data_IF_429556273909
#
_entry.id   IF_429556273909
#
_cell.length_a   1.000
_cell.length_b   1.000
_cell.length_c   1.000
_cell.angle_alpha   90.00
_cell.angle_beta   90.00
_cell.angle_gamma   90.00
#
_symmetry.space_group_name_H-M   'P 1'
#
loop_
_entity.id
_entity.type
_entity.pdbx_description
1 polymer ?
#
# COMPACT_ATOMS: atom_id res chain seq x y z
N UNK A 1 18.07 -35.32 -33.54
CA UNK A 1 17.93 -34.59 -32.17
C UNK A 1 16.65 -35.06 -31.32
N UNK A 2 16.53 -34.96 -29.76
CA UNK A 2 15.33 -34.69 -29.29
C UNK A 2 15.14 -33.32 -28.91
N UNK A 3 14.22 -32.55 -29.11
CA UNK A 3 13.77 -31.41 -28.74
C UNK A 3 13.17 -31.26 -27.81
N UNK A 4 13.61 -30.91 -26.24
CA UNK A 4 12.92 -30.66 -25.19
C UNK A 4 11.78 -29.47 -25.29
N UNK A 5 10.93 -29.85 -24.75
CA UNK A 5 9.43 -28.84 -25.23
C UNK A 5 9.66 -28.10 -23.85
N UNK A 6 9.54 -26.78 -24.18
CA UNK A 6 9.17 -25.90 -22.87
C UNK A 6 8.43 -26.50 -22.12
N UNK A 7 8.19 -26.25 -20.84
CA UNK A 7 7.38 -26.80 -19.78
C UNK A 7 7.23 -25.36 -18.64
N UNK A 8 6.54 -24.48 -18.77
CA UNK A 8 6.36 -23.48 -17.76
C UNK A 8 6.08 -23.69 -16.15
N UNK A 9 6.03 -24.97 -15.72
CA UNK A 9 5.70 -25.60 -14.53
C UNK A 9 7.49 -26.08 -14.11
N UNK A 10 8.54 -26.02 -14.62
CA UNK A 10 9.69 -26.59 -14.23
C UNK A 10 10.58 -25.09 -15.17
N UNK A 11 10.53 -25.03 -15.69
CA UNK A 11 11.20 -23.41 -16.44
C UNK A 11 11.16 -22.62 -16.22
N UNK A 12 12.09 -21.60 -16.14
CA UNK A 12 12.12 -20.46 -15.30
C UNK A 12 11.20 -19.75 -16.83
N UNK A 13 10.44 -18.38 -16.61
CA UNK A 13 10.07 -17.75 -17.60
C UNK A 13 9.72 -16.67 -17.43
N UNK A 14 9.05 -15.69 -17.76
CA UNK A 14 8.75 -14.41 -17.48
C UNK A 14 6.89 -14.40 -18.16
N UNK A 15 6.36 -13.55 -17.15
CA UNK A 15 4.73 -13.42 -17.58
C UNK A 15 4.74 -11.86 -17.68
N UNK A 16 3.73 -11.52 -18.94
CA UNK A 16 3.36 -9.71 -18.69
C UNK A 16 2.46 -9.14 -18.13
N UNK A 17 2.49 -8.24 -17.20
CA UNK A 17 1.48 -7.48 -16.49
C UNK A 17 0.64 -6.38 -17.56
N UNK A 18 -0.17 -6.77 -18.40
CA UNK A 18 -1.23 -5.70 -19.22
C UNK A 18 -0.97 -4.55 -18.78
N UNK A 19 -1.64 -4.23 -17.10
CA UNK A 19 -1.70 -2.99 -16.37
C UNK A 19 -0.85 -2.30 -16.39
N UNK A 20 0.23 -3.00 -15.76
CA UNK A 20 1.58 -2.12 -15.21
C UNK A 20 2.42 -1.77 -16.38
N UNK A 21 2.33 -2.40 -17.78
CA UNK A 21 3.05 -3.05 -18.71
C UNK A 21 4.32 -3.80 -18.31
N UNK A 22 4.60 -4.33 -17.24
CA UNK A 22 5.85 -4.69 -16.69
C UNK A 22 5.79 -6.71 -16.66
N UNK A 23 7.07 -7.11 -16.63
CA UNK A 23 7.44 -8.33 -16.78
C UNK A 23 7.35 -8.94 -15.20
N UNK A 24 6.76 -10.14 -15.03
CA UNK A 24 7.47 -10.64 -13.77
C UNK A 24 8.10 -12.03 -14.05
N UNK A 25 9.21 -12.05 -12.69
CA UNK A 25 10.44 -13.39 -13.03
C UNK A 25 9.78 -14.35 -12.53
N UNK A 26 9.73 -15.45 -13.21
CA UNK A 26 8.78 -16.96 -12.70
C UNK A 26 9.80 -17.97 -12.57
N UNK A 27 10.45 -18.28 -11.09
CA UNK A 27 11.14 -19.50 -11.26
C UNK A 27 10.69 -20.58 -10.62
N UNK A 28 10.23 -21.57 -11.10
CA UNK A 28 9.68 -22.79 -10.37
C UNK A 28 9.98 -23.09 -9.21
N UNK A 29 11.12 -23.39 -9.26
CA UNK A 29 12.01 -24.07 -8.53
C UNK A 29 12.61 -23.53 -7.15
N UNK A 30 12.41 -22.28 -7.06
CA UNK A 30 12.86 -21.29 -5.79
C UNK A 30 12.85 -21.54 -4.60
N UNK A 31 11.39 -22.03 -4.34
CA UNK A 31 11.17 -22.43 -2.95
C UNK A 31 11.25 -23.60 -2.08
N UNK A 32 12.31 -24.39 -3.35
CA UNK A 32 13.30 -25.66 -2.82
C UNK A 32 14.07 -25.55 -2.12
N UNK A 33 14.41 -24.10 -2.32
CA UNK A 33 15.70 -23.90 -0.95
C UNK A 33 15.40 -23.37 0.02
N UNK A 34 16.37 -24.37 0.73
CA UNK A 34 15.98 -24.32 2.67
C UNK A 34 16.02 -22.76 2.76
N UNK A 35 14.84 -23.03 3.52
CA UNK A 35 14.09 -21.35 4.67
C UNK A 35 14.96 -21.29 6.13
N UNK A 36 16.34 -21.20 5.86
CA UNK A 36 16.80 -20.54 7.50
C UNK A 36 16.78 -19.21 7.79
N UNK A 37 15.98 -18.53 7.24
CA UNK A 37 16.13 -16.80 7.74
C UNK A 37 14.39 -16.45 8.50
N UNK A 38 14.27 -15.68 8.73
CA UNK A 38 12.96 -15.17 9.69
C UNK A 38 11.64 -15.66 9.29
N UNK A 39 11.26 -15.96 10.50
CA UNK A 39 9.55 -16.90 9.98
C UNK A 39 9.01 -15.71 10.98
N UNK A 40 7.79 -15.58 10.29
CA UNK A 40 6.67 -14.53 10.74
C UNK A 40 6.15 -15.19 12.13
N UNK A 41 5.86 -14.68 12.99
CA UNK A 41 4.70 -15.30 14.17
C UNK A 41 3.16 -15.29 13.52
N UNK A 42 2.29 -15.55 13.63
CA UNK A 42 1.01 -15.82 13.20
C UNK A 42 0.68 -14.42 14.28
N UNK A 43 -0.20 -13.70 13.68
CA UNK A 43 -0.80 -12.77 14.59
C UNK A 43 -2.07 -13.35 15.67
N UNK A 44 -2.00 -13.55 17.06
CA UNK A 44 -2.75 -14.35 17.74
C UNK A 44 -3.33 -12.90 19.07
N UNK A 45 -3.05 -12.19 18.69
CA UNK A 45 -3.78 -11.34 19.03
C UNK A 45 -5.55 -11.49 19.70
N UNK A 46 -5.74 -11.34 20.87
CA UNK A 46 -7.50 -11.30 20.68
C UNK A 46 -8.04 -9.81 20.86
N UNK A 47 -8.20 -9.14 20.31
CA UNK A 47 -8.44 -7.74 20.59
C UNK A 47 -9.83 -7.38 21.58
N UNK A 48 -10.25 -6.12 22.64
CA UNK A 48 -11.39 -6.03 22.99
C UNK A 48 -12.28 -5.70 21.69
N UNK A 49 -13.45 -5.18 22.08
CA UNK A 49 -14.49 -4.95 21.01
C UNK A 49 -13.84 -3.40 20.78
N UNK A 50 -14.16 -2.93 21.96
CA UNK A 50 -13.93 -1.11 22.19
C UNK A 50 -12.62 -0.71 23.23
N UNK A 51 -11.63 -0.05 22.57
CA UNK A 51 -10.46 0.38 23.17
C UNK A 51 -10.68 1.76 23.27
N UNK A 52 -10.80 2.41 24.43
CA UNK A 52 -11.01 3.94 24.69
C UNK A 52 -9.51 4.69 24.19
N UNK A 53 -8.58 3.98 24.67
CA UNK A 53 -7.04 4.47 23.38
C UNK A 53 -7.27 4.80 22.26
N UNK A 54 -7.99 3.57 21.67
CA UNK A 54 -8.19 3.70 19.74
C UNK A 54 -8.74 4.66 19.29
N UNK A 55 -7.89 5.36 18.69
CA UNK A 55 -8.10 6.92 17.89
C UNK A 55 -9.56 6.25 16.70
N UNK A 56 -9.44 4.99 16.10
CA UNK A 56 -10.71 4.74 15.37
C UNK A 56 -12.09 4.57 15.56
N UNK A 57 -12.15 4.02 17.41
CA UNK A 57 -13.33 3.80 18.32
C UNK A 57 -14.51 4.64 17.92
N UNK A 58 -15.71 4.18 17.69
CA UNK A 58 -16.81 5.42 18.14
C UNK A 58 -17.16 5.75 19.38
N UNK A 59 -17.34 7.37 19.65
CA UNK A 59 -16.91 7.97 20.79
C UNK A 59 -15.62 8.76 21.47
N UNK A 60 -14.37 7.67 20.87
CA UNK A 60 -13.49 8.23 21.20
C UNK A 60 -12.49 9.61 20.20
N UNK A 61 -11.47 10.82 21.60
CA UNK A 61 -11.00 11.08 20.27
C UNK A 61 -10.19 10.51 19.54
N UNK A 62 -10.15 11.00 18.25
CA UNK A 62 -9.00 11.22 17.43
C UNK A 62 -7.97 11.49 17.96
N UNK A 63 -6.84 11.10 16.68
CA UNK A 63 -5.04 12.02 16.87
C UNK A 63 -4.90 13.44 16.47
N UNK A 64 -6.58 13.76 15.63
CA UNK A 64 -6.22 15.34 15.53
C UNK A 64 -7.16 16.15 16.73
N UNK A 65 -7.72 15.58 17.69
CA UNK A 65 -8.27 16.05 18.64
C UNK A 65 -10.00 16.42 18.48
N UNK A 66 -10.50 15.65 17.46
CA UNK A 66 -11.64 15.52 16.76
C UNK A 66 -12.43 14.62 17.63
N UNK A 67 -13.69 14.26 18.13
CA UNK A 67 -14.07 13.32 18.94
C UNK A 67 -14.98 12.00 17.49
N UNK A 68 -14.78 10.66 17.32
CA UNK A 68 -16.01 10.23 16.60
C UNK A 68 -17.62 10.22 16.90
N UNK A 69 -18.26 10.23 16.49
CA UNK A 69 -19.25 10.34 16.64
C UNK A 69 -19.71 8.31 17.11
N UNK A 70 -20.68 8.44 17.66
CA UNK A 70 -21.06 6.89 18.22
C UNK A 70 -21.86 6.60 17.33
N UNK A 71 -20.91 5.73 16.05
CA UNK A 71 -21.26 4.92 14.94
C UNK A 71 -21.35 3.78 15.29
N UNK A 72 -22.40 2.73 14.70
CA UNK A 72 -22.93 1.60 14.50
C UNK A 72 -22.30 1.25 13.41
N UNK A 73 -21.83 1.15 12.17
CA UNK A 73 -21.65 1.02 10.94
C UNK A 73 -20.33 1.54 10.82
N UNK A 74 -19.90 1.33 9.02
CA UNK A 74 -18.76 2.28 8.53
C UNK A 74 -19.06 3.82 9.14
N UNK A 75 -18.00 4.39 9.28
CA UNK A 75 -17.77 5.80 9.44
C UNK A 75 -16.77 6.38 8.06
N UNK A 76 -16.75 7.40 7.70
CA UNK A 76 -16.08 7.96 7.69
C UNK A 76 -15.26 9.47 7.41
N UNK A 77 -13.67 9.52 7.86
CA UNK A 77 -13.40 11.18 8.16
C UNK A 77 -12.47 11.41 7.04
N UNK A 78 -11.69 13.07 7.38
CA UNK A 78 -10.91 13.34 6.46
C UNK A 78 -9.72 13.11 7.52
N UNK A 79 -8.34 11.93 7.14
CA UNK A 79 -7.10 11.93 7.69
C UNK A 79 -6.91 13.21 8.46
N UNK A 80 -6.35 13.25 9.56
CA UNK A 80 -5.57 14.12 10.61
C UNK A 80 -4.77 14.66 9.95
N UNK A 81 -3.85 13.58 9.27
CA UNK A 81 -2.45 13.79 8.76
C UNK A 81 -2.50 13.10 7.11
N UNK A 82 -3.73 14.02 6.65
CA UNK A 82 -4.03 13.88 5.02
C UNK A 82 -2.28 13.91 4.55
N UNK A 83 -2.30 12.89 3.57
CA UNK A 83 -0.49 13.23 2.51
C UNK A 83 -1.26 14.10 1.30
N UNK A 84 -2.13 14.16 1.03
CA UNK A 84 -2.54 15.64 0.35
C UNK A 84 -3.17 16.19 0.60
N UNK A 85 -3.01 17.65 0.25
CA UNK A 85 -3.61 18.51 1.22
C UNK A 85 -4.91 18.88 0.04
N UNK A 86 -5.84 19.47 0.48
CA UNK A 86 -7.17 19.67 -0.43
C UNK A 86 -6.77 21.72 -0.96
N UNK A 87 -7.21 22.24 -1.78
CA UNK A 87 -6.97 23.09 -2.76
C UNK A 87 -6.14 23.40 -3.62
N UNK A 88 -5.59 24.41 -4.00
CA UNK A 88 -4.93 24.67 -5.09
C UNK A 88 -3.49 24.81 -4.61
N UNK A 89 -2.33 23.89 -4.93
CA UNK A 89 -1.09 24.09 -4.41
C UNK A 89 -0.69 25.15 -4.93
N UNK A 90 0.68 26.19 -3.90
CA UNK A 90 1.15 27.20 -4.34
C UNK A 90 1.92 27.06 -5.71
N UNK A 91 2.04 28.53 -6.32
CA UNK A 91 3.07 28.32 -7.24
C UNK A 91 4.16 27.33 -7.31
N UNK A 92 4.51 26.36 -7.91
CA UNK A 92 6.00 25.95 -8.47
C UNK A 92 6.85 26.89 -9.09
N UNK A 93 8.22 27.01 -8.10
CA UNK A 93 9.57 27.90 -9.11
C UNK A 93 9.81 26.80 -10.53
N UNK A 94 10.29 27.95 -11.11
CA UNK A 94 10.93 27.04 -12.19
C UNK A 94 12.29 26.28 -11.89
N UNK A 95 12.47 25.14 -12.40
CA UNK A 95 13.33 24.01 -11.71
C UNK A 95 14.54 24.59 -12.29
N UNK A 96 15.50 24.68 -11.39
CA UNK A 96 17.02 24.34 -11.40
C UNK A 96 17.12 24.34 -12.55
N UNK A 97 17.31 22.77 -12.69
CA UNK A 97 17.84 21.61 -14.24
C UNK A 97 16.82 21.24 -14.56
N UNK A 98 17.12 20.75 -15.59
CA UNK A 98 15.79 19.50 -16.84
C UNK A 98 15.46 18.42 -16.44
N UNK A 99 16.48 17.82 -15.17
CA UNK A 99 16.41 16.91 -14.31
C UNK A 99 16.29 16.75 -12.79
N UNK A 100 15.63 18.19 -12.65
CA UNK A 100 15.14 18.48 -11.28
C UNK A 100 13.81 18.82 -11.28
N UNK A 101 12.66 18.31 -11.56
CA UNK A 101 11.09 18.53 -11.98
C UNK A 101 10.63 18.39 -10.54
N UNK A 102 10.01 19.72 -10.61
CA UNK A 102 8.58 19.30 -9.43
C UNK A 102 7.35 19.72 -10.28
N UNK A 103 6.58 18.28 -9.88
CA UNK A 103 4.67 19.03 -10.48
C UNK A 103 4.00 18.85 -8.93
N UNK A 104 3.07 20.01 -8.81
CA UNK A 104 2.46 20.00 -7.63
C UNK A 104 1.04 19.61 -7.78
N UNK A 105 0.33 18.29 -6.63
CA UNK A 105 -0.98 17.91 -6.80
C UNK A 105 -1.28 18.17 -5.80
N UNK A 106 -2.44 18.22 -5.64
CA UNK A 106 -3.27 18.99 -4.70
C UNK A 106 -4.65 17.44 -4.54
N UNK A 107 -5.52 17.46 -3.78
CA UNK A 107 -6.90 16.73 -3.69
C UNK A 107 -7.55 17.22 -4.17
N UNK A 108 -9.13 16.65 -4.75
CA UNK A 108 -10.46 17.24 -5.31
C UNK A 108 -10.89 17.03 -3.76
N UNK A 109 -11.23 17.65 -3.75
CA UNK A 109 -12.59 17.79 -2.47
C UNK A 109 -13.73 16.65 -2.79
N UNK A 110 -14.37 16.29 -1.87
CA UNK A 110 -14.87 14.62 -1.83
C UNK A 110 -16.14 15.79 -1.52
#
# INVERSE_FOLDING_TARGET
MITMDFDPTTHPHRRYNPLLQEHVLVSPHRTKRPWLGQIEAPQTAILPDHDPSCYLCPGNQRSGGQTNPEYEQIFTFVNDFAAILPGPPPDTPSPPHPMLTLQPVHARSI
#
